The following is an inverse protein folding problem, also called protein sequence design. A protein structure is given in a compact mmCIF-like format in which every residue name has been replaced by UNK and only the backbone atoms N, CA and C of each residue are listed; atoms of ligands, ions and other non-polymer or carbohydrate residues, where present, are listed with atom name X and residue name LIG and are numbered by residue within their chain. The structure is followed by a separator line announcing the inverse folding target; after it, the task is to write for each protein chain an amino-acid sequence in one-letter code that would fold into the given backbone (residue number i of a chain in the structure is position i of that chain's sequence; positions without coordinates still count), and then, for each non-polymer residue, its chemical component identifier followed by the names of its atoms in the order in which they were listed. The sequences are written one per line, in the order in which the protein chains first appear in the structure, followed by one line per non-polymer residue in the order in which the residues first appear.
data_IF_564416368889
#
_entry.id   IF_564416368889
#
_cell.length_a   1.000
_cell.length_b   1.000
_cell.length_c   1.000
_cell.angle_alpha   90.00
_cell.angle_beta   90.00
_cell.angle_gamma   90.00
#
_symmetry.space_group_name_H-M   'P 1'
#
loop_
_entity.id
_entity.type
_entity.pdbx_description
1 polymer ?
#
# COMPACT_ATOMS: atom_id res chain seq x y z
N UNK A 1 -58.61 -22.46 -35.63
CA UNK A 1 -58.18 -21.19 -36.42
C UNK A 1 -56.63 -21.19 -36.49
N UNK A 2 -56.01 -21.64 -37.82
CA UNK A 2 -54.29 -21.69 -37.93
C UNK A 2 -54.09 -22.42 -36.96
N UNK A 3 -52.86 -23.42 -36.96
CA UNK A 3 -52.83 -24.09 -38.55
C UNK A 3 -51.34 -23.45 -38.96
N UNK A 4 -49.55 -24.51 -38.83
CA UNK A 4 -48.65 -24.15 -39.47
C UNK A 4 -47.68 -25.06 -39.83
N UNK A 5 -47.84 -25.63 -40.84
CA UNK A 5 -47.27 -26.61 -41.71
C UNK A 5 -45.72 -27.18 -41.74
N UNK A 6 -45.68 -27.84 -41.89
CA UNK A 6 -44.02 -28.14 -42.46
C UNK A 6 -43.94 -27.83 -44.02
N UNK A 7 -42.46 -27.93 -44.22
CA UNK A 7 -41.76 -27.86 -45.89
C UNK A 7 -40.18 -28.18 -45.57
N UNK A 8 -39.90 -28.83 -45.99
CA UNK A 8 -38.64 -29.13 -46.65
C UNK A 8 -38.05 -29.48 -47.72
N UNK A 9 -36.85 -29.34 -48.17
CA UNK A 9 -37.10 -28.80 -49.61
C UNK A 9 -35.17 -29.51 -49.85
N UNK A 10 -34.63 -30.73 -50.14
CA UNK A 10 -33.66 -31.10 -51.23
C UNK A 10 -33.69 -30.61 -52.71
N UNK A 11 -32.48 -30.90 -53.01
CA UNK A 11 -32.26 -31.03 -54.41
C UNK A 11 -31.32 -29.19 -54.96
N UNK A 12 -30.45 -29.23 -56.04
CA UNK A 12 -29.48 -30.69 -56.76
C UNK A 12 -27.99 -30.42 -57.07
N UNK A 13 -27.42 -30.69 -56.77
CA UNK A 13 -26.45 -31.29 -57.65
C UNK A 13 -26.16 -30.83 -59.38
N UNK A 14 -25.20 -30.10 -59.80
CA UNK A 14 -24.54 -30.43 -61.10
C UNK A 14 -23.40 -30.29 -60.98
N UNK A 15 -22.51 -31.43 -61.41
CA UNK A 15 -21.24 -31.53 -62.18
C UNK A 15 -21.23 -31.30 -63.69
N UNK A 16 -20.12 -30.50 -64.19
CA UNK A 16 -19.34 -31.03 -65.24
C UNK A 16 -18.46 -30.16 -65.63
N UNK A 17 -16.95 -30.91 -65.51
CA UNK A 17 -16.01 -31.44 -66.30
C UNK A 17 -15.80 -30.82 -67.69
N UNK A 18 -14.25 -31.12 -67.60
CA UNK A 18 -13.37 -30.86 -69.04
C UNK A 18 -11.82 -31.32 -68.31
N UNK A 19 -11.25 -32.61 -69.25
CA UNK A 19 -9.98 -33.13 -68.61
C UNK A 19 -8.71 -32.09 -70.00
N UNK A 20 -7.38 -33.28 -68.84
CA UNK A 20 -5.89 -32.84 -69.96
C UNK A 20 -5.26 -32.08 -69.50
N UNK A 21 -3.93 -32.16 -68.35
CA UNK A 21 -2.80 -32.69 -68.53
C UNK A 21 -2.05 -33.46 -67.83
N UNK A 22 -1.79 -35.06 -67.78
CA UNK A 22 -1.19 -35.26 -67.20
C UNK A 22 0.66 -34.81 -66.92
N UNK A 23 0.95 -34.60 -66.10
CA UNK A 23 2.69 -34.23 -66.03
C UNK A 23 3.28 -34.66 -64.67
N UNK A 24 3.70 -35.88 -64.34
CA UNK A 24 4.71 -36.25 -62.95
C UNK A 24 5.52 -35.25 -62.99
N UNK A 25 5.79 -34.65 -61.91
CA UNK A 25 6.90 -34.36 -60.99
C UNK A 25 6.78 -34.15 -59.70
N UNK A 26 7.64 -35.41 -59.01
CA UNK A 26 8.34 -35.13 -57.88
C UNK A 26 8.60 -34.38 -56.86
N UNK A 27 8.12 -33.61 -56.64
CA UNK A 27 8.51 -32.51 -55.84
C UNK A 27 8.33 -32.66 -53.94
N UNK A 28 9.56 -33.27 -53.69
CA UNK A 28 9.66 -33.65 -52.21
C UNK A 28 8.95 -32.89 -51.26
N UNK A 29 7.86 -32.58 -50.74
CA UNK A 29 7.58 -32.11 -49.57
C UNK A 29 8.02 -32.31 -48.52
N UNK A 30 9.32 -31.10 -48.12
CA UNK A 30 9.85 -30.65 -46.97
C UNK A 30 8.68 -30.41 -45.95
N UNK A 31 8.39 -30.70 -44.88
CA UNK A 31 7.63 -30.24 -44.02
C UNK A 31 8.63 -30.10 -43.09
N UNK A 32 8.56 -28.52 -43.10
CA UNK A 32 9.31 -27.26 -42.21
C UNK A 32 8.27 -27.10 -41.25
N UNK A 33 8.87 -28.04 -40.23
CA UNK A 33 7.83 -27.63 -38.80
C UNK A 33 8.79 -26.91 -37.96
N UNK A 34 8.55 -25.35 -37.55
CA UNK A 34 8.77 -24.30 -37.27
C UNK A 34 8.32 -24.50 -36.11
N UNK A 35 9.22 -24.94 -35.19
CA UNK A 35 9.20 -25.59 -33.85
C UNK A 35 9.84 -24.05 -32.96
N UNK A 36 8.10 -23.08 -32.86
CA UNK A 36 8.54 -21.69 -32.05
C UNK A 36 8.67 -22.04 -30.15
N UNK A 37 10.38 -21.76 -30.18
CA UNK A 37 10.18 -21.95 -28.91
C UNK A 37 10.24 -20.62 -28.26
N UNK A 38 9.01 -21.01 -27.39
CA UNK A 38 8.40 -19.82 -26.53
C UNK A 38 9.40 -19.46 -25.69
N UNK A 39 10.16 -18.96 -25.72
CA UNK A 39 11.63 -18.27 -24.80
C UNK A 39 10.95 -17.52 -23.61
N UNK A 40 10.48 -18.15 -22.70
CA UNK A 40 10.05 -17.60 -21.47
C UNK A 40 11.06 -16.36 -21.05
N UNK A 41 10.88 -15.16 -21.42
CA UNK A 41 11.91 -14.70 -20.57
C UNK A 41 11.48 -14.41 -19.09
N UNK A 42 11.71 -14.33 -18.22
CA UNK A 42 11.98 -14.13 -16.75
C UNK A 42 12.22 -12.95 -16.39
N UNK A 43 11.02 -12.75 -16.33
CA UNK A 43 11.08 -11.09 -15.81
C UNK A 43 12.19 -11.02 -14.38
N UNK A 44 13.15 -11.27 -14.26
CA UNK A 44 14.18 -10.65 -13.11
C UNK A 44 13.94 -9.57 -12.53
N UNK A 45 12.96 -8.79 -11.73
CA UNK A 45 12.87 -7.93 -11.26
C UNK A 45 14.50 -7.43 -10.44
N UNK A 46 14.80 -6.39 -10.72
CA UNK A 46 15.85 -5.64 -10.50
C UNK A 46 15.79 -5.53 -8.78
N UNK A 47 16.98 -6.44 -8.50
CA UNK A 47 16.97 -6.23 -6.48
C UNK A 47 17.50 -4.77 -6.62
N UNK A 48 16.57 -4.31 -5.93
CA UNK A 48 16.75 -2.14 -5.52
C UNK A 48 17.92 -2.19 -4.35
N UNK A 49 18.67 -1.74 -4.72
CA UNK A 49 20.02 -1.38 -2.99
C UNK A 49 19.36 -1.25 -2.61
N UNK A 50 20.05 -2.13 -0.92
CA UNK A 50 19.72 -2.16 0.06
C UNK A 50 20.18 -0.63 0.67
N UNK A 51 18.92 0.04 1.11
CA UNK A 51 19.01 1.34 1.41
C UNK A 51 19.98 1.85 2.82
N UNK A 52 21.56 2.04 2.65
CA UNK A 52 22.12 2.38 3.63
C UNK A 52 22.12 3.83 4.48
N UNK A 53 20.81 3.80 5.29
CA UNK A 53 20.56 4.83 5.85
C UNK A 53 18.83 4.76 5.97
N UNK A 54 18.01 5.38 6.86
CA UNK A 54 16.77 5.92 6.85
C UNK A 54 16.69 7.07 5.17
N UNK A 55 15.46 6.35 4.61
CA UNK A 55 14.95 7.26 3.33
C UNK A 55 15.71 8.82 3.85
N UNK A 56 15.93 9.81 2.61
CA UNK A 56 16.13 10.91 2.61
C UNK A 56 14.82 12.35 3.21
N UNK A 57 13.68 11.33 2.70
CA UNK A 57 12.34 11.93 3.56
C UNK A 57 11.78 12.20 4.81
N UNK A 58 12.55 11.04 5.82
CA UNK A 58 13.28 11.07 6.74
C UNK A 58 13.77 12.75 7.45
N UNK A 59 14.23 13.24 7.21
CA UNK A 59 14.92 15.00 7.44
C UNK A 59 16.07 14.02 8.03
N UNK A 60 17.01 13.32 8.18
CA UNK A 60 17.59 13.09 8.90
C UNK A 60 17.45 12.54 10.39
N UNK A 61 16.28 12.36 10.64
CA UNK A 61 15.34 11.49 11.68
C UNK A 61 15.46 9.81 11.46
N UNK A 62 15.37 9.63 12.83
CA UNK A 62 15.32 8.07 13.08
C UNK A 62 13.98 7.37 12.21
N UNK A 63 13.86 6.67 11.59
CA UNK A 63 12.72 6.35 10.78
C UNK A 63 12.60 4.50 11.14
N UNK A 64 11.38 4.48 11.08
CA UNK A 64 11.29 2.52 11.22
C UNK A 64 11.67 1.66 9.76
N UNK A 65 12.44 0.90 10.33
CA UNK A 65 13.18 -0.01 9.39
C UNK A 65 12.28 -0.92 8.77
N UNK A 66 12.09 -0.87 6.81
CA UNK A 66 11.29 -1.69 5.94
C UNK A 66 12.45 -2.46 4.85
N UNK A 67 11.84 -3.64 4.60
CA UNK A 67 12.36 -3.74 2.97
C UNK A 67 11.02 -3.37 1.96
N UNK A 68 11.46 -2.92 0.91
CA UNK A 68 10.76 -2.56 -0.36
C UNK A 68 10.33 -4.03 -0.78
N UNK A 69 9.77 -4.73 -1.41
CA UNK A 69 9.28 -6.02 -1.87
C UNK A 69 8.82 -5.67 -3.19
N UNK A 70 8.09 -4.63 -3.51
CA UNK A 70 7.72 -4.42 -4.80
C UNK A 70 7.61 -2.53 -5.12
N UNK A 71 7.67 -2.22 -6.04
CA UNK A 71 7.43 -0.79 -6.44
C UNK A 71 6.41 -0.80 -7.51
N UNK A 72 5.34 -0.43 -7.45
CA UNK A 72 4.25 -0.04 -8.74
C UNK A 72 4.73 1.38 -9.06
N UNK A 73 3.81 1.97 -10.30
CA UNK A 73 3.75 3.04 -10.25
C UNK A 73 2.65 3.85 -9.09
N UNK A 74 1.46 2.91 -8.73
CA UNK A 74 0.57 3.69 -7.87
C UNK A 74 1.04 3.35 -6.66
N UNK A 75 1.46 2.50 -6.09
CA UNK A 75 2.19 1.93 -4.70
C UNK A 75 3.51 1.32 -4.30
N UNK A 76 4.05 0.95 -3.17
CA UNK A 76 5.09 0.45 -2.80
C UNK A 76 4.60 -0.65 -2.38
N UNK A 77 5.02 -2.07 -1.90
CA UNK A 77 4.54 -2.98 -1.06
C UNK A 77 5.97 -2.81 0.09
N UNK A 78 5.87 -2.52 1.55
CA UNK A 78 7.02 -2.46 2.34
C UNK A 78 6.89 -4.05 3.27
N UNK A 79 8.04 -4.06 3.77
CA UNK A 79 7.74 -5.47 5.16
C UNK A 79 8.34 -4.38 6.23
N UNK A 80 7.72 -4.12 6.91
CA UNK A 80 8.00 -3.24 8.07
C UNK A 80 8.69 -4.16 9.43
N UNK A 81 10.13 -3.69 9.82
CA UNK A 81 10.74 -4.77 10.82
C UNK A 81 9.42 -4.76 11.97
N UNK A 82 9.71 -5.10 13.16
CA UNK A 82 9.15 -5.48 14.49
C UNK A 82 9.72 -3.71 15.52
N UNK A 83 9.00 -3.26 16.08
CA UNK A 83 9.18 -2.00 16.61
C UNK A 83 8.70 -1.55 17.72
N UNK A 84 9.02 -1.02 18.53
CA UNK A 84 8.22 -0.15 19.95
C UNK A 84 7.66 1.37 19.19
N UNK A 85 6.36 1.93 19.48
CA UNK A 85 6.06 3.10 19.57
C UNK A 85 5.49 3.51 20.42
N UNK A 86 5.91 4.51 20.85
CA UNK A 86 4.82 5.45 22.44
C UNK A 86 3.54 5.99 21.42
N UNK A 87 2.41 6.36 22.08
CA UNK A 87 1.05 6.49 21.09
C UNK A 87 -0.05 6.39 22.30
N UNK A 88 -0.96 7.20 21.67
CA UNK A 88 -2.26 8.03 22.75
C UNK A 88 -3.43 7.18 21.37
N UNK A 89 -4.63 7.36 22.19
CA UNK A 89 -6.24 7.22 21.58
C UNK A 89 -6.53 8.26 21.84
N UNK A 90 -6.81 8.97 21.11
CA UNK A 90 -8.01 10.39 20.49
C UNK A 90 -9.29 9.71 19.98
N UNK A 91 -10.25 9.99 20.02
CA UNK A 91 -11.64 9.47 19.55
C UNK A 91 -11.99 10.94 18.93
N UNK A 92 -12.59 11.15 17.90
CA UNK A 92 -12.99 12.47 17.67
C UNK A 92 -14.12 12.37 16.10
N UNK A 93 -14.73 13.51 15.73
CA UNK A 93 -15.03 13.35 14.25
C UNK A 93 -14.16 14.09 13.30
N UNK A 94 -13.18 14.98 13.68
CA UNK A 94 -12.27 15.64 12.52
C UNK A 94 -10.91 14.89 13.04
N UNK A 95 -10.09 14.39 12.24
CA UNK A 95 -8.85 14.46 12.06
C UNK A 95 -7.83 15.56 12.39
N UNK A 96 -8.03 16.21 11.80
CA UNK A 96 -6.47 17.28 12.58
C UNK A 96 -6.65 17.33 13.77
N UNK A 97 -7.97 18.02 14.42
CA UNK A 97 -8.53 18.75 16.11
C UNK A 97 -7.45 16.90 16.88
N UNK A 98 -8.02 15.74 16.02
CA UNK A 98 -7.69 14.63 17.09
C UNK A 98 -6.08 14.19 16.80
N UNK A 99 -5.32 14.18 15.74
CA UNK A 99 -3.77 14.43 15.61
C UNK A 99 -2.99 15.29 16.12
N UNK A 100 -3.64 16.52 15.87
CA UNK A 100 -2.88 18.09 16.93
C UNK A 100 -2.87 17.47 18.54
N UNK A 101 -4.17 16.83 18.87
CA UNK A 101 -4.21 16.70 20.27
C UNK A 101 -3.14 15.78 20.74
N UNK A 102 -3.25 14.71 20.07
CA UNK A 102 -2.51 13.64 20.31
C UNK A 102 -0.60 14.01 19.64
N UNK A 103 -0.20 14.70 19.34
CA UNK A 103 0.73 14.88 18.81
C UNK A 103 1.21 15.80 20.48
N UNK A 104 0.53 16.62 20.88
CA UNK A 104 0.79 17.23 22.12
C UNK A 104 1.35 16.67 22.93
N UNK A 105 0.14 15.52 23.29
CA UNK A 105 0.38 14.67 24.63
C UNK A 105 1.76 13.98 24.05
N UNK A 106 2.04 13.10 23.46
CA UNK A 106 3.36 12.62 22.85
C UNK A 106 4.78 13.47 22.74
N UNK A 107 4.42 14.84 22.32
CA UNK A 107 5.47 15.80 22.84
C UNK A 107 6.21 16.04 24.36
N UNK A 108 5.03 16.29 24.84
CA UNK A 108 4.90 16.57 26.39
C UNK A 108 5.54 15.31 27.00
N UNK A 109 5.54 13.97 26.32
CA UNK A 109 6.17 12.45 26.60
C UNK A 109 7.72 12.63 26.54
N UNK A 110 8.02 13.08 25.03
CA UNK A 110 9.45 13.56 24.96
C UNK A 110 10.10 14.62 25.54
N UNK A 111 9.01 15.68 26.07
CA UNK A 111 10.22 16.66 26.31
C UNK A 111 10.49 16.30 27.90
N UNK A 112 9.85 15.09 28.67
CA UNK A 112 10.24 15.05 30.09
C UNK A 112 9.18 14.35 30.60
N UNK A 113 7.98 14.39 30.13
CA UNK A 113 6.44 13.78 30.88
C UNK A 113 6.36 12.05 31.15
N UNK A 114 7.49 11.73 31.40
CA UNK A 114 8.03 10.39 31.69
C UNK A 114 8.56 9.99 32.85
N UNK A 115 8.62 8.67 33.36
CA UNK A 115 8.90 8.78 34.38
C UNK A 115 9.93 8.74 35.17
N UNK A 116 11.45 8.69 34.01
CA UNK A 116 12.41 9.18 34.03
C UNK A 116 13.04 10.65 34.34
N UNK A 117 11.85 11.62 33.51
CA UNK A 117 12.00 12.87 33.52
C UNK A 117 13.53 13.71 32.40
N UNK A 118 13.77 12.67 31.48
CA UNK A 118 14.22 12.59 30.20
C UNK A 118 14.04 13.05 29.15
N UNK A 119 14.57 14.10 28.39
CA UNK A 119 14.72 14.13 26.81
C UNK A 119 14.52 12.99 26.05
N UNK A 120 13.50 12.76 25.21
CA UNK A 120 13.55 11.88 23.80
C UNK A 120 13.97 12.20 22.94
N UNK A 121 14.92 12.01 21.57
CA UNK A 121 14.87 12.55 20.87
C UNK A 121 13.67 12.32 19.58
N UNK A 122 13.02 13.29 18.79
CA UNK A 122 12.13 13.33 18.11
C UNK A 122 12.70 12.42 16.64
N UNK A 123 11.41 11.31 16.14
CA UNK A 123 11.31 10.38 14.78
C UNK A 123 10.75 10.98 13.75
N UNK A 124 10.87 10.03 12.98
CA UNK A 124 9.80 10.32 11.90
C UNK A 124 9.36 9.19 11.25
N UNK A 125 7.95 8.80 11.17
CA UNK A 125 7.26 9.85 10.74
C UNK A 125 6.50 9.94 12.12
N UNK A 126 5.11 11.21 12.36
CA UNK A 126 4.12 10.93 12.72
C UNK A 126 3.06 9.85 12.22
N UNK A 127 2.86 8.64 13.19
CA UNK A 127 1.87 7.36 12.62
C UNK A 127 0.44 8.11 13.33
N UNK A 128 -0.57 7.94 12.13
CA UNK A 128 -2.02 7.67 12.99
C UNK A 128 -2.76 6.59 12.52
N UNK A 129 -2.85 5.56 13.39
CA UNK A 129 -3.99 4.67 12.73
C UNK A 129 -5.17 5.32 12.71
N UNK A 130 -5.72 5.35 11.94
CA UNK A 130 -7.49 6.21 11.17
C UNK A 130 -8.59 4.41 11.55
N UNK A 131 -9.10 4.61 12.36
CA UNK A 131 -10.24 3.21 12.64
C UNK A 131 -11.35 4.09 13.12
N UNK A 132 -12.21 3.79 11.59
CA UNK A 132 -13.64 4.59 11.56
C UNK A 132 -14.34 3.89 12.27
N UNK A 133 -15.57 4.64 13.37
CA UNK A 133 -16.60 4.20 14.15
C UNK A 133 -17.41 3.53 12.81
N UNK A 134 -18.67 2.67 13.36
CA UNK A 134 -19.39 1.97 12.90
C UNK A 134 -20.96 2.89 12.66
N UNK A 135 -20.54 3.78 11.63
CA UNK A 135 -21.92 4.60 11.53
C UNK A 135 -21.56 6.19 11.10
N UNK A 136 -22.30 6.95 10.57
CA UNK A 136 -22.38 8.70 10.24
C UNK A 136 -21.84 9.16 11.46
N UNK A 137 -22.52 8.73 13.10
CA UNK A 137 -22.61 9.28 14.14
C UNK A 137 -21.46 8.62 15.17
N UNK A 138 -20.62 7.65 15.11
CA UNK A 138 -19.83 7.56 15.51
C UNK A 138 -18.33 8.01 15.47
N UNK A 139 -17.49 7.92 16.57
CA UNK A 139 -16.31 9.01 16.40
C UNK A 139 -15.40 7.37 16.30
N UNK A 140 -14.62 8.56 15.19
CA UNK A 140 -13.31 7.66 14.81
C UNK A 140 -12.16 7.64 15.83
N UNK A 141 -11.68 6.85 16.12
CA UNK A 141 -10.11 6.63 17.22
C UNK A 141 -9.12 6.66 16.23
N UNK A 142 -8.51 7.66 16.57
CA UNK A 142 -7.02 8.05 15.98
C UNK A 142 -5.96 7.71 16.97
N UNK A 143 -5.84 6.65 16.49
CA UNK A 143 -3.82 6.44 17.71
C UNK A 143 -2.68 6.71 17.21
N UNK A 144 -2.65 8.00 17.22
CA UNK A 144 -1.48 9.22 17.24
C UNK A 144 0.03 8.40 17.69
N UNK A 145 0.97 8.23 17.18
CA UNK A 145 1.88 7.46 17.35
C UNK A 145 3.25 8.00 16.99
N UNK A 146 4.35 7.97 17.89
CA UNK A 146 6.00 8.47 17.18
C UNK A 146 6.83 7.14 17.54
N UNK A 147 8.03 6.87 16.49
CA UNK A 147 8.31 5.56 16.91
C UNK A 147 9.33 6.36 17.84
N UNK A 148 10.22 4.64 18.54
CA UNK A 148 10.74 5.02 19.59
C UNK A 148 12.44 5.18 19.11
N UNK A 149 12.95 6.25 19.32
CA UNK A 149 14.47 5.86 19.05
C UNK A 149 15.12 4.64 19.09
N UNK A 150 16.35 4.03 18.39
CA UNK A 150 17.11 2.75 18.32
C UNK A 150 17.21 2.75 19.45
N UNK A 151 17.79 3.66 19.90
CA UNK A 151 18.65 3.44 21.55
C UNK A 151 17.69 2.97 22.71
N UNK A 152 16.38 3.52 22.46
CA UNK A 152 15.27 2.72 23.82
C UNK A 152 14.52 2.32 23.13
N UNK A 153 14.54 1.25 21.99
CA UNK A 153 13.56 -0.15 21.66
C UNK A 153 13.41 -1.20 22.76
N UNK A 154 14.67 -1.22 23.35
CA UNK A 154 14.59 -2.15 24.46
C UNK A 154 13.61 -2.08 25.64
N UNK A 155 14.00 -0.22 26.01
CA UNK A 155 12.96 -0.35 27.17
C UNK A 155 12.62 1.64 27.38
N UNK A 156 11.85 1.54 26.65
CA UNK A 156 11.32 3.20 26.33
C UNK A 156 11.23 3.63 27.22
N UNK A 157 11.29 4.85 27.81
CA UNK A 157 11.04 5.96 28.87
C UNK A 157 9.35 5.65 29.35
N UNK A 158 9.26 4.62 30.85
CA UNK A 158 7.34 5.05 30.72
C UNK A 158 6.59 6.20 31.18
N UNK A 159 5.69 6.15 29.99
CA UNK A 159 5.58 7.73 30.57
C UNK A 159 4.30 7.94 31.83
N UNK A 160 4.50 9.19 32.28
CA UNK A 160 3.70 9.63 33.03
C UNK A 160 2.17 9.79 33.11
N UNK A 161 1.83 10.44 32.01
CA UNK A 161 0.35 9.87 31.98
C UNK A 161 -0.44 8.55 31.32
N UNK A 162 -1.41 8.83 31.90
CA UNK A 162 -2.18 7.16 31.80
C UNK A 162 -2.43 6.99 30.80
N UNK A 163 -2.93 8.17 29.61
CA UNK A 163 -3.03 7.82 28.06
C UNK A 163 -2.50 8.02 27.34
N UNK A 164 -0.92 7.72 27.50
CA UNK A 164 0.57 7.70 26.69
C UNK A 164 0.71 5.97 27.01
N UNK A 165 0.80 5.28 25.75
CA UNK A 165 1.63 3.98 26.48
C UNK A 165 2.52 3.54 25.27
N UNK A 166 3.48 2.68 25.55
CA UNK A 166 4.40 1.64 24.87
C UNK A 166 3.10 1.11 23.90
N UNK A 167 3.18 0.52 23.00
CA UNK A 167 2.65 0.14 21.56
C UNK A 167 3.68 -0.54 20.94
N UNK A 168 3.64 -1.69 21.03
CA UNK A 168 4.60 -2.68 20.39
C UNK A 168 3.86 -3.23 19.05
N UNK A 169 4.28 -2.63 18.04
CA UNK A 169 3.67 -2.86 16.71
C UNK A 169 5.17 -4.49 15.88
N UNK A 170 4.14 -5.40 16.05
CA UNK A 170 5.18 -6.74 15.29
C UNK A 170 5.34 -6.15 13.70
N UNK A 171 6.08 -7.50 13.44
CA UNK A 171 6.14 -7.24 11.90
C UNK A 171 5.11 -7.24 11.18
N UNK A 172 4.58 -6.01 9.92
CA UNK A 172 3.79 -5.99 9.12
C UNK A 172 3.90 -5.75 7.51
N UNK A 173 3.04 -6.16 6.98
CA UNK A 173 2.79 -5.76 5.35
C UNK A 173 2.09 -4.29 5.19
N UNK A 174 2.73 -3.54 4.45
CA UNK A 174 1.91 -2.20 3.92
C UNK A 174 2.10 -1.87 2.76
N UNK A 175 1.38 -1.19 2.00
CA UNK A 175 0.99 -0.82 0.53
C UNK A 175 0.97 0.42 1.04
N UNK A 176 1.80 1.27 0.68
CA UNK A 176 2.45 3.08 0.62
C UNK A 176 1.88 3.33 -0.64
N UNK A 177 1.16 4.47 -0.51
CA UNK A 177 1.24 5.35 -1.38
C UNK A 177 1.50 7.21 -0.97
N UNK A 178 2.73 7.63 -1.17
CA UNK A 178 2.99 9.05 -1.04
C UNK A 178 2.32 10.10 -2.07
N UNK A 179 2.46 11.31 -1.33
CA UNK A 179 1.81 12.58 -1.62
C UNK A 179 2.72 13.56 -1.67
N UNK A 180 2.93 14.85 -1.74
CA UNK A 180 3.80 15.79 -1.53
C UNK A 180 2.51 16.84 -0.71
N UNK A 181 3.54 18.05 -0.87
CA UNK A 181 2.65 19.09 0.29
C UNK A 181 2.50 19.19 1.32
N UNK A 182 1.32 19.84 1.86
CA UNK A 182 0.79 20.43 3.34
C UNK A 182 -0.76 19.23 3.25
N UNK A 183 -0.46 18.38 3.52
CA UNK A 183 -1.60 17.12 3.63
C UNK A 183 -3.11 18.16 4.29
N UNK A 184 -3.97 18.06 3.53
CA UNK A 184 -5.13 18.14 3.97
C UNK A 184 -6.34 17.41 4.68
N UNK A 185 -7.08 17.06 4.68
CA UNK A 185 -7.59 16.35 5.08
C UNK A 185 -8.56 15.56 4.21
N UNK A 186 -8.82 15.64 3.16
CA UNK A 186 -9.29 15.37 2.10
C UNK A 186 -7.92 14.42 1.33
N UNK A 187 -6.94 15.05 1.18
CA UNK A 187 -5.54 14.14 0.60
C UNK A 187 -5.37 12.73 1.36
N UNK A 188 -5.63 12.75 2.86
CA UNK A 188 -5.36 11.35 3.27
C UNK A 188 -6.43 10.72 2.78
N UNK A 189 -7.84 10.83 2.99
CA UNK A 189 -9.03 10.20 2.18
C UNK A 189 -8.80 10.13 0.65
N UNK A 190 -8.75 10.67 -0.25
CA UNK A 190 -8.75 10.67 -1.25
C UNK A 190 -7.43 9.72 -1.49
N UNK A 191 -6.02 9.77 -1.07
CA UNK A 191 -5.09 9.09 -1.20
C UNK A 191 -5.39 7.81 -0.61
N UNK A 192 -6.05 7.73 0.04
CA UNK A 192 -6.34 6.09 0.92
C UNK A 192 -7.36 5.78 -0.02
N UNK A 193 -8.14 6.39 -0.48
CA UNK A 193 -9.42 5.82 -1.75
C UNK A 193 -8.88 5.45 -2.68
N UNK A 194 -7.33 6.05 -3.47
CA UNK A 194 -7.13 5.28 -4.19
C UNK A 194 -5.85 4.68 -4.36
N UNK A 195 -5.58 4.07 -3.33
CA UNK A 195 -4.47 3.46 -3.03
C UNK A 195 -5.29 1.87 -2.80
N UNK A 196 -6.36 1.90 -2.05
CA UNK A 196 -7.55 0.96 -1.86
C UNK A 196 -7.98 0.78 -3.73
N UNK A 197 -8.75 1.36 -4.18
CA UNK A 197 -8.62 1.09 -5.62
C UNK A 197 -7.77 0.59 -6.90
N UNK A 198 -6.85 1.02 -6.48
CA UNK A 198 -5.31 -0.04 -6.67
C UNK A 198 -5.08 -1.51 -6.51
N UNK A 199 -5.65 -1.41 -5.07
CA UNK A 199 -5.25 -2.72 -4.40
C UNK A 199 -6.92 -3.93 -5.06
N UNK A 200 -7.57 -3.40 -4.88
CA UNK A 200 -9.04 -4.09 -5.58
C UNK A 200 -8.51 -4.55 -6.62
N UNK A 201 -8.33 -3.72 -7.75
CA UNK A 201 -8.14 -4.04 -8.89
C UNK A 201 -7.18 -4.99 -9.23
N UNK A 202 -6.16 -4.73 -8.25
CA UNK A 202 -5.05 -6.07 -8.82
C UNK A 202 -5.95 -7.31 -7.83
N UNK A 203 -7.05 -6.95 -7.18
CA UNK A 203 -6.99 -8.48 -5.95
C UNK A 203 -6.32 -8.57 -5.27
N UNK A 204 -5.79 -8.04 -4.69
CA UNK A 204 -5.26 -7.70 -2.91
C UNK A 204 -5.55 -7.64 -1.80
N UNK A 205 -5.85 -8.66 -0.97
CA UNK A 205 -6.06 -8.47 0.16
C UNK A 205 -5.77 -7.41 1.26
N UNK A 206 -6.33 -6.80 1.78
CA UNK A 206 -5.78 -5.49 3.18
C UNK A 206 -6.96 -5.41 4.13
N UNK A 207 -6.58 -4.88 5.15
CA UNK A 207 -7.29 -4.62 6.33
C UNK A 207 -8.30 -3.17 5.86
N UNK A 208 -9.48 -3.34 5.85
CA UNK A 208 -10.29 -2.29 5.25
C UNK A 208 -11.03 -1.34 6.35
N UNK A 209 -11.04 -2.11 7.75
CA UNK A 209 -10.99 -1.36 8.88
C UNK A 209 -10.59 0.14 9.17
N UNK A 210 -9.11 0.30 8.85
CA UNK A 210 -8.19 0.89 9.29
C UNK A 210 -7.07 1.21 7.91
N UNK A 211 -6.58 2.46 7.76
CA UNK A 211 -5.81 2.82 7.44
C UNK A 211 -4.62 3.66 8.23
N UNK A 212 -3.30 3.48 8.06
CA UNK A 212 -2.33 4.82 8.44
C UNK A 212 -2.13 6.02 7.69
N UNK A 213 -2.22 7.08 8.11
CA UNK A 213 -1.10 8.18 7.75
C UNK A 213 0.08 8.48 8.51
N UNK A 214 0.80 8.85 7.66
CA UNK A 214 2.10 9.13 8.10
C UNK A 214 2.61 10.47 7.39
N UNK A 215 3.27 11.64 8.71
CA UNK A 215 3.54 12.53 8.52
C UNK A 215 5.06 12.85 8.39
N UNK A 216 5.73 13.18 7.89
CA UNK A 216 7.52 12.89 7.64
C UNK A 216 8.31 14.49 8.06
N UNK A 217 7.59 15.34 8.39
CA UNK A 217 7.71 16.91 8.28
C UNK A 217 7.11 17.95 9.06
N UNK A 218 8.37 18.31 10.09
CA UNK A 218 7.83 19.55 11.35
C UNK A 218 7.03 20.26 10.68
N UNK A 219 5.62 20.20 11.62
CA UNK A 219 4.86 21.31 10.88
C UNK A 219 4.89 23.09 10.38
N UNK A 220 5.91 23.59 10.74
CA UNK A 220 6.72 24.64 10.69
C UNK A 220 7.47 24.14 9.44
N UNK A 221 7.60 23.41 8.81
CA UNK A 221 8.63 23.13 7.14
C UNK A 221 7.56 23.33 6.04
N UNK A 222 7.43 24.26 5.02
CA UNK A 222 7.08 24.83 4.25
C UNK A 222 6.92 23.99 3.14
N UNK A 223 8.76 23.72 2.58
CA UNK A 223 8.62 23.01 1.13
C UNK A 223 9.28 21.63 1.40
N UNK A 224 8.92 20.65 0.52
CA UNK A 224 9.64 19.44 0.17
C UNK A 224 9.08 18.49 1.73
N UNK A 225 7.52 18.67 1.28
CA UNK A 225 6.98 17.74 2.24
C UNK A 225 6.59 16.07 1.97
N UNK A 226 6.36 15.33 2.21
CA UNK A 226 6.74 14.25 1.61
C UNK A 226 5.34 13.14 3.14
N UNK A 227 4.57 12.92 2.40
CA UNK A 227 3.28 12.27 3.24
C UNK A 227 2.75 11.01 2.85
N UNK A 228 2.51 10.18 3.92
CA UNK A 228 2.21 8.82 3.06
C UNK A 228 0.86 8.49 3.79
N UNK A 229 0.00 7.16 2.89
CA UNK A 229 -1.04 6.22 3.34
C UNK A 229 -0.87 5.04 3.51
N UNK A 230 -1.15 4.36 4.22
CA UNK A 230 -0.66 3.06 4.47
C UNK A 230 -2.22 1.89 4.53
N UNK A 231 -1.76 1.28 3.79
CA UNK A 231 -3.12 0.30 4.04
C UNK A 231 -2.27 -0.97 4.31
N UNK A 232 -2.47 -1.96 5.09
CA UNK A 232 -1.73 -2.94 5.97
C UNK A 232 -2.38 -4.22 5.48
N UNK A 233 -1.49 -5.02 4.56
CA UNK A 233 -1.97 -6.67 3.73
C UNK A 233 -3.01 -7.43 5.02
N UNK A 234 -3.59 -7.84 4.78
CA UNK A 234 -5.16 -8.61 5.14
C UNK A 234 -4.24 -10.41 4.88
N UNK A 235 -4.06 -10.90 6.12
CA UNK A 235 -3.88 -12.40 5.82
C UNK A 235 -4.38 -13.40 5.42
#
# INVERSE_FOLDING_TARGET
MRGGKFVCSRFSESEADDPRICAFSTYTMITLIVLTTLVSLAVTSPVQPTQTGPPAFCNKLECPKYTTVKTTKDYEERIYEPAKWTSTVVSGMEYNPAVSKGFMKLFSYIEGNNKKKVTIPMTAPVATKVEHGQGPYCKTNFTVSFFVPFADQASPPEPSASDVFTNPIQQMTAFVKSFPGYAKESDWTDTAKALAESLDNATISYHKDFYYTAGYNSPFQLFNRHNEVWLIKAN
#
